data_IF_995453335793
#
_entry.id   IF_995453335793
#
_cell.length_a   1.000
_cell.length_b   1.000
_cell.length_c   1.000
_cell.angle_alpha   90.00
_cell.angle_beta   90.00
_cell.angle_gamma   90.00
#
_symmetry.space_group_name_H-M   'P 1'
#
loop_
_entity.id
_entity.type
_entity.pdbx_description
1 polymer ?
#
# COMPACT_ATOMS: atom_id res chain seq x y z
N UNK A 1 -0.97 3.00 8.60
CA UNK A 1 0.17 3.61 7.85
C UNK A 1 0.16 5.07 7.79
N UNK A 2 0.27 6.39 7.08
CA UNK A 2 -0.49 6.99 6.65
C UNK A 2 -1.43 7.07 5.79
N UNK A 3 -2.80 7.52 5.63
CA UNK A 3 -3.58 7.20 4.96
C UNK A 3 -2.75 7.76 3.22
N UNK A 4 -2.86 7.32 2.74
CA UNK A 4 -2.73 7.29 0.93
C UNK A 4 -4.14 8.05 0.27
N UNK A 5 -3.83 9.10 -0.70
CA UNK A 5 -5.21 9.16 -1.48
C UNK A 5 -4.55 9.68 -3.11
N UNK A 6 -4.36 8.16 -3.87
CA UNK A 6 -4.61 8.03 -4.88
C UNK A 6 -4.79 8.94 -6.45
N UNK A 7 -4.45 10.06 -6.90
CA UNK A 7 -5.47 10.08 -7.64
C UNK A 7 -5.09 9.88 -9.06
N UNK A 8 -6.16 9.64 -9.88
CA UNK A 8 -6.21 8.85 -11.30
C UNK A 8 -5.05 7.65 -11.61
N UNK A 9 -3.66 8.25 -12.27
CA UNK A 9 -2.56 7.57 -12.42
C UNK A 9 -1.55 6.93 -10.99
N UNK A 10 -1.66 8.21 -9.96
CA UNK A 10 -1.26 7.45 -9.02
C UNK A 10 -1.67 6.09 -8.26
N UNK A 11 -0.96 5.16 -7.95
CA UNK A 11 -1.58 3.80 -7.60
C UNK A 11 -1.40 3.84 -6.31
N UNK A 12 0.06 4.24 -5.60
CA UNK A 12 0.39 4.32 -4.45
C UNK A 12 1.24 5.43 -3.83
N UNK A 13 0.76 5.68 -2.53
CA UNK A 13 2.52 6.18 -1.70
C UNK A 13 2.54 7.75 -1.64
N UNK A 14 1.28 7.95 -2.14
CA UNK A 14 0.90 9.62 -1.66
C UNK A 14 0.15 9.83 -0.69
N UNK A 15 0.93 10.73 -0.07
CA UNK A 15 -0.27 11.59 1.17
C UNK A 15 0.10 12.75 1.51
N UNK A 16 -0.43 13.86 1.30
CA UNK A 16 -0.73 15.04 1.86
C UNK A 16 0.24 15.51 2.62
N UNK A 17 1.13 16.51 2.39
CA UNK A 17 2.13 17.24 3.05
C UNK A 17 1.11 18.25 3.99
N UNK A 18 1.82 18.90 4.66
CA UNK A 18 1.47 20.01 5.48
C UNK A 18 1.19 21.27 4.40
N UNK A 19 -0.13 22.02 4.34
CA UNK A 19 -0.62 23.21 3.58
C UNK A 19 -0.79 22.38 2.19
N UNK A 20 -0.54 20.89 1.82
CA UNK A 20 -1.27 21.19 0.66
C UNK A 20 -2.63 21.68 0.14
N UNK A 21 -2.44 22.55 -1.13
CA UNK A 21 -3.45 22.64 -1.20
C UNK A 21 -4.22 21.99 -2.62
N UNK A 22 -3.90 20.82 -3.38
CA UNK A 22 -4.40 20.14 -4.19
C UNK A 22 -6.04 19.64 -3.43
N UNK A 23 -6.70 19.88 -4.73
CA UNK A 23 -8.26 19.19 -4.53
C UNK A 23 -7.97 18.35 -5.70
N UNK A 24 -9.13 17.04 -5.23
CA UNK A 24 -9.61 16.25 -6.09
C UNK A 24 -10.06 16.95 -6.97
N UNK A 25 -9.69 16.45 -8.48
CA UNK A 25 -10.50 17.17 -9.73
C UNK A 25 -11.56 16.34 -9.73
N UNK A 26 -12.36 17.08 -10.49
CA UNK A 26 -14.21 16.54 -11.29
C UNK A 26 -13.43 14.98 -11.88
N UNK A 27 -14.25 14.28 -12.25
CA UNK A 27 -14.27 12.98 -12.81
C UNK A 27 -12.96 12.14 -13.14
N UNK A 28 -12.61 12.30 -11.31
CA UNK A 28 -11.19 11.43 -11.28
C UNK A 28 -11.51 10.42 -10.36
N UNK A 29 -10.38 9.61 -10.33
CA UNK A 29 -10.60 7.90 -9.43
C UNK A 29 -9.70 8.41 -8.06
N UNK A 30 -10.19 7.80 -7.85
CA UNK A 30 -9.18 7.92 -6.45
C UNK A 30 -9.12 6.86 -5.18
N UNK A 31 -8.34 6.53 -5.19
CA UNK A 31 -7.46 5.34 -4.18
C UNK A 31 -7.28 6.16 -2.83
N UNK A 32 -8.18 5.03 -2.17
CA UNK A 32 -8.17 5.67 -0.54
C UNK A 32 -7.87 4.26 0.40
N UNK A 33 -6.28 4.76 0.71
CA UNK A 33 -5.17 3.35 1.34
C UNK A 33 -4.73 3.90 2.58
N UNK A 34 -5.53 3.02 3.70
CA UNK A 34 -5.18 3.09 5.07
C UNK A 34 -4.75 2.14 6.00
N UNK A 35 -4.34 2.01 6.90
CA UNK A 35 -3.79 0.75 7.79
C UNK A 35 -3.57 1.09 9.04
N UNK A 36 -4.57 0.87 9.91
CA UNK A 36 -4.56 0.84 11.56
C UNK A 36 -4.12 -0.06 12.33
N UNK A 37 -3.31 -0.25 14.07
CA UNK A 37 -2.86 -1.10 14.59
C UNK A 37 -3.39 -1.51 15.83
N UNK A 38 -3.41 -2.39 16.42
CA UNK A 38 -3.45 -2.21 17.91
C UNK A 38 -2.24 -3.46 18.56
N UNK A 39 -1.42 -3.00 19.09
CA UNK A 39 0.03 -3.73 19.39
C UNK A 39 0.54 -4.01 18.47
N UNK A 40 0.64 -3.55 17.66
CA UNK A 40 1.65 -3.71 16.15
C UNK A 40 0.88 -5.04 15.04
N UNK A 41 -0.51 -5.43 15.51
CA UNK A 41 -1.37 -6.23 15.02
C UNK A 41 -1.71 -5.23 14.09
N UNK A 42 -1.68 -5.36 12.49
CA UNK A 42 -1.79 -4.62 11.33
C UNK A 42 -3.42 -5.14 10.68
N UNK A 43 -4.23 -4.07 10.33
CA UNK A 43 -5.30 -4.09 10.06
C UNK A 43 -5.10 -3.44 8.34
N UNK A 44 -5.12 -3.70 6.93
CA UNK A 44 -4.72 -2.99 5.86
C UNK A 44 -5.90 -3.01 5.16
N UNK A 45 -6.12 -1.93 4.33
CA UNK A 45 -7.56 -2.03 3.45
C UNK A 45 -7.34 -0.50 2.84
N UNK A 46 -7.63 -1.02 0.89
CA UNK A 46 -7.87 0.12 0.57
C UNK A 46 -9.32 0.34 -0.29
N UNK A 47 -10.17 1.38 -0.65
CA UNK A 47 -10.89 1.27 -1.50
C UNK A 47 -10.95 2.75 -2.62
N UNK A 48 -11.40 1.94 -3.64
CA UNK A 48 -11.28 3.29 -4.52
C UNK A 48 -12.66 3.69 -5.04
N UNK A 49 -13.01 5.20 -5.24
CA UNK A 49 -14.16 5.74 -5.37
C UNK A 49 -13.59 6.65 -7.02
N UNK A 50 -15.01 6.35 -7.51
CA UNK A 50 -14.81 6.71 -9.05
C UNK A 50 -15.76 8.10 -9.03
N UNK A 51 -14.88 9.19 -9.33
CA UNK A 51 -16.41 10.62 -9.68
C UNK A 51 -16.37 10.58 -11.24
N UNK A 52 -15.93 9.39 -12.13
CA UNK A 52 -15.94 9.27 -13.60
C UNK A 52 -17.02 8.06 -13.44
N UNK A 53 -17.97 8.17 -13.97
CA UNK A 53 -19.13 6.97 -14.49
C UNK A 53 -18.18 5.96 -15.22
N UNK A 54 -17.35 6.40 -16.28
CA UNK A 54 -16.76 5.97 -17.42
C UNK A 54 -15.92 5.03 -16.86
N UNK A 55 -15.46 5.61 -15.82
CA UNK A 55 -14.02 4.26 -14.50
C UNK A 55 -14.41 3.59 -14.10
N UNK A 56 -15.43 3.44 -13.70
CA UNK A 56 -16.82 2.23 -12.67
C UNK A 56 -16.21 0.90 -12.94
N UNK A 57 -15.99 0.68 -14.23
CA UNK A 57 -15.28 -1.01 -14.65
C UNK A 57 -14.47 -1.00 -13.89
N UNK A 58 -13.39 -0.25 -13.91
CA UNK A 58 -11.97 -0.66 -12.78
C UNK A 58 -12.22 -0.56 -11.48
N UNK A 59 -13.00 -0.43 -11.28
CA UNK A 59 -13.34 -0.46 -9.39
C UNK A 59 -14.07 -1.50 -9.46
N UNK A 60 -15.58 -2.09 -10.66
CA UNK A 60 -15.73 -3.66 -10.02
C UNK A 60 -15.19 -4.41 -10.74
N UNK A 61 -14.22 -4.53 -11.48
CA UNK A 61 -12.60 -5.62 -11.56
C UNK A 61 -11.85 -5.52 -10.78
N UNK A 62 -11.64 -4.69 -9.91
CA UNK A 62 -10.56 -4.63 -8.61
C UNK A 62 -11.37 -5.79 -7.50
N UNK A 63 -12.41 -5.39 -7.08
CA UNK A 63 -13.59 -5.92 -6.16
C UNK A 63 -13.98 -6.95 -6.39
N UNK A 64 -14.34 -7.09 -7.86
CA UNK A 64 -14.53 -8.68 -8.00
C UNK A 64 -13.21 -9.29 -7.78
N UNK A 65 -11.80 -9.17 -8.44
CA UNK A 65 -10.50 -9.97 -8.56
C UNK A 65 -10.41 -10.34 -6.97
N UNK A 66 -10.80 -9.12 -6.08
CA UNK A 66 -10.29 -8.94 -4.39
C UNK A 66 -11.36 -10.49 -3.88
N UNK A 67 -12.76 -10.05 -4.20
CA UNK A 67 -13.75 -11.15 -3.61
C UNK A 67 -12.87 -12.61 -3.79
N UNK A 68 -12.96 -12.67 -5.54
CA UNK A 68 -12.77 -14.11 -5.44
C UNK A 68 -11.70 -14.85 -5.50
N UNK A 69 -10.31 -13.92 -5.27
CA UNK A 69 -9.04 -13.73 -4.56
C UNK A 69 -9.12 -14.61 -3.20
N UNK A 70 -9.74 -14.23 -2.46
CA UNK A 70 -10.28 -14.13 -1.06
C UNK A 70 -10.82 -15.50 -0.58
N UNK A 71 -11.76 -15.55 -1.89
CA UNK A 71 -12.68 -17.27 -1.94
C UNK A 71 -11.69 -18.31 -1.67
N UNK A 72 -10.58 -18.06 -3.17
CA UNK A 72 -9.38 -19.21 -2.91
C UNK A 72 -8.56 -19.44 -2.12
N UNK A 73 -8.30 -18.61 -1.34
CA UNK A 73 -7.55 -18.32 0.15
C UNK A 73 -7.43 -19.59 0.67
N UNK A 74 -6.49 -20.56 0.93
CA UNK A 74 -6.71 -21.48 1.87
C UNK A 74 -4.98 -22.34 2.39
N UNK A 75 -4.55 -22.85 3.47
CA UNK A 75 -3.72 -23.08 3.54
C UNK A 75 -2.94 -24.11 2.40
N UNK A 76 -1.58 -23.86 1.91
CA UNK A 76 -1.51 -24.35 0.67
C UNK A 76 -0.94 -24.01 -0.37
N UNK A 77 -2.78 -23.22 -0.44
CA UNK A 77 -2.48 -22.59 -1.66
C UNK A 77 -1.61 -22.25 -2.07
N UNK A 78 -1.33 -21.65 -3.72
CA UNK A 78 0.02 -21.00 -4.07
C UNK A 78 -0.18 -19.60 -4.74
N UNK A 79 0.66 -18.83 -3.91
CA UNK A 79 0.51 -17.22 -4.45
C UNK A 79 0.37 -17.06 -5.90
N UNK A 80 0.94 -17.76 -7.08
CA UNK A 80 0.94 -18.15 -7.88
C UNK A 80 -0.64 -18.08 -9.16
N UNK A 81 -1.34 -18.90 -7.83
CA UNK A 81 -2.67 -19.41 -8.29
C UNK A 81 -4.05 -18.05 -8.36
N UNK A 82 -3.63 -17.41 -7.03
CA UNK A 82 -4.19 -15.71 -6.59
C UNK A 82 -3.82 -15.21 -7.69
N UNK A 83 -2.83 -15.28 -8.30
CA UNK A 83 -1.88 -14.35 -9.17
C UNK A 83 -3.20 -14.57 -10.77
N UNK A 84 -3.10 -15.36 -11.09
CA UNK A 84 -4.08 -15.93 -12.16
C UNK A 84 -5.41 -15.63 -11.67
N UNK A 85 -6.22 -16.21 -10.75
CA UNK A 85 -6.99 -15.66 -10.52
C UNK A 85 -7.60 -13.94 -11.03
N UNK A 86 -6.74 -13.58 -10.37
CA UNK A 86 -6.39 -11.86 -10.41
C UNK A 86 -7.11 -10.99 -11.68
N UNK A 87 -5.83 -12.27 -12.55
CA UNK A 87 -5.30 -11.80 -13.97
C UNK A 87 -6.21 -11.83 -14.53
N UNK A 88 -6.92 -13.39 -14.65
CA UNK A 88 -8.29 -13.57 -15.50
C UNK A 88 -9.60 -13.45 -14.97
N UNK A 89 -9.53 -12.40 -13.98
CA UNK A 89 -10.90 -12.02 -13.64
C UNK A 89 -10.59 -9.96 -14.15
N UNK A 90 -9.52 -9.41 -14.11
CA UNK A 90 -9.34 -8.16 -14.78
C UNK A 90 -9.54 -8.39 -15.86
N UNK A 91 -8.89 -9.41 -16.53
CA UNK A 91 -8.99 -9.46 -17.68
C UNK A 91 -10.69 -9.59 -18.60
N UNK A 92 -11.39 -10.05 -17.74
CA UNK A 92 -12.69 -10.12 -18.56
C UNK A 92 -13.86 -8.95 -18.76
N UNK A 93 -13.01 -8.12 -17.89
CA UNK A 93 -13.23 -6.50 -17.79
C UNK A 93 -12.84 -6.13 -18.92
N UNK A 94 -12.02 -6.41 -19.95
CA UNK A 94 -11.52 -5.43 -20.67
C UNK A 94 -10.18 -4.61 -19.90
N UNK A 95 -9.96 -5.00 -18.99
CA UNK A 95 -8.50 -4.21 -17.94
C UNK A 95 -7.37 -5.03 -17.71
N UNK A 96 -6.80 -4.14 -17.30
CA UNK A 96 -5.08 -5.03 -17.33
C UNK A 96 -4.87 -4.83 -15.94
N UNK A 97 -4.34 -5.88 -15.27
CA UNK A 97 -3.73 -5.70 -14.64
C UNK A 97 -2.35 -5.70 -13.50
N UNK A 98 -2.21 -4.39 -12.82
CA UNK A 98 -0.79 -4.06 -12.91
C UNK A 98 0.38 -5.02 -11.90
N UNK A 99 1.37 -5.34 -13.04
CA UNK A 99 1.81 -6.61 -12.51
C UNK A 99 3.11 -6.51 -11.70
N UNK A 100 3.66 -5.37 -11.57
CA UNK A 100 4.79 -4.91 -10.41
C UNK A 100 4.26 -4.19 -9.08
N UNK A 101 2.88 -4.36 -9.04
CA UNK A 101 2.19 -3.79 -7.38
C UNK A 101 1.58 -5.36 -7.28
N UNK A 102 1.78 -5.72 -5.79
CA UNK A 102 1.33 -6.68 -5.28
C UNK A 102 0.92 -6.65 -3.77
N UNK A 103 -0.08 -7.72 -3.56
CA UNK A 103 -0.21 -7.30 -2.19
C UNK A 103 1.00 -8.68 -1.13
N UNK A 104 0.53 -8.79 0.02
CA UNK A 104 1.82 -9.00 0.82
C UNK A 104 1.82 -9.74 1.93
N UNK A 105 2.52 -10.64 2.96
CA UNK A 105 2.18 -10.56 4.06
C UNK A 105 2.79 -9.45 4.92
N UNK A 106 1.99 -10.00 6.35
CA UNK A 106 2.64 -8.83 7.61
C UNK A 106 2.47 -9.62 8.42
N UNK A 107 3.41 -8.87 9.32
CA UNK A 107 4.07 -9.60 10.78
C UNK A 107 3.50 -8.06 11.76
N UNK A 108 3.51 -8.35 12.69
CA UNK A 108 3.55 -7.34 14.24
C UNK A 108 4.55 -6.32 13.83
N UNK A 109 4.27 -5.15 13.75
CA UNK A 109 4.94 -3.88 13.38
C UNK A 109 5.87 -4.04 12.06
N UNK A 110 5.23 -5.10 11.45
CA UNK A 110 6.16 -4.87 9.82
C UNK A 110 4.71 -5.43 8.74
N UNK A 111 4.39 -4.19 8.39
CA UNK A 111 3.61 -4.18 6.92
C UNK A 111 3.78 -4.77 5.78
N UNK A 112 4.94 -4.66 5.91
CA UNK A 112 5.85 -5.86 4.50
C UNK A 112 7.03 -6.94 4.79
N UNK A 113 6.61 -7.81 5.08
CA UNK A 113 6.79 -9.13 6.30
C UNK A 113 7.45 -9.92 4.77
N UNK A 114 8.24 -9.54 3.60
CA UNK A 114 8.64 -10.31 2.96
C UNK A 114 8.31 -11.10 1.64
N UNK A 115 7.37 -11.32 1.93
CA UNK A 115 6.32 -12.58 0.24
C UNK A 115 5.67 -11.15 -0.32
N UNK A 116 5.04 -11.88 -1.57
CA UNK A 116 5.01 -10.41 -2.41
C UNK A 116 3.27 -11.65 -2.53
N UNK A 117 1.90 -11.23 -3.13
CA UNK A 117 1.02 -11.74 -3.65
C UNK A 117 1.12 -10.85 -4.74
N UNK A 118 0.68 -11.85 -6.09
CA UNK A 118 0.73 -11.09 -7.05
C UNK A 118 -0.51 -11.01 -7.60
N UNK A 119 -0.53 -10.31 -8.80
CA UNK A 119 -1.82 -9.46 -9.54
C UNK A 119 -2.28 -10.13 -10.72
N UNK A 120 -0.79 -10.85 -11.13
CA UNK A 120 -0.47 -11.96 -12.63
C UNK A 120 -0.05 -12.96 -11.30
N UNK A 121 -0.08 -14.08 -12.83
CA UNK A 121 0.66 -15.44 -12.84
C UNK A 121 2.34 -14.83 -12.65
N UNK A 122 2.29 -16.10 -11.81
CA UNK A 122 3.83 -15.73 -11.54
C UNK A 122 4.41 -17.38 -11.34
N UNK A 123 5.76 -17.12 -11.63
CA UNK A 123 6.75 -18.16 -11.11
C UNK A 123 6.93 -18.50 -9.47
N UNK A 124 6.05 -17.66 -8.94
CA UNK A 124 6.60 -17.84 -7.24
C UNK A 124 6.31 -19.58 -6.60
N UNK A 125 6.95 -20.16 -5.90
CA UNK A 125 6.33 -21.22 -5.26
C UNK A 125 6.02 -21.17 -4.09
N UNK A 126 6.30 -20.08 -3.35
CA UNK A 126 5.54 -19.43 -2.03
C UNK A 126 3.80 -20.01 -2.21
N UNK A 127 3.21 -20.46 -0.95
CA UNK A 127 2.11 -20.88 -0.51
C UNK A 127 1.67 -20.46 1.02
N UNK A 128 0.49 -20.07 0.85
CA UNK A 128 -0.07 -19.32 2.04
C UNK A 128 0.05 -20.25 3.60
N UNK A 129 0.32 -20.07 4.57
CA UNK A 129 0.82 -20.93 5.73
C UNK A 129 -0.69 -20.38 6.12
N UNK A 130 -1.09 -21.71 7.53
CA UNK A 130 -1.60 -21.50 8.06
C UNK A 130 -1.00 -20.64 9.34
N UNK A 131 -2.21 -19.58 10.08
CA UNK A 131 -1.73 -18.32 11.02
C UNK A 131 -1.35 -17.58 9.81
N UNK A 132 -1.00 -17.11 8.59
CA UNK A 132 -0.50 -16.10 7.68
C UNK A 132 -1.18 -15.02 8.27
N UNK A 133 -1.07 -13.58 7.85
CA UNK A 133 -1.40 -12.57 7.70
C UNK A 133 -1.38 -11.61 6.44
N UNK A 134 -2.01 -11.26 5.44
CA UNK A 134 -2.04 -11.23 4.28
C UNK A 134 -2.70 -10.13 3.93
N UNK A 135 -1.68 -9.07 3.25
CA UNK A 135 -2.75 -8.01 2.49
C UNK A 135 -2.86 -8.32 1.37
N UNK A 136 -4.72 -8.15 0.75
CA UNK A 136 -4.83 -9.04 -0.75
C UNK A 136 -5.48 -7.55 -1.73
N UNK A 137 -4.46 -7.21 -2.65
CA UNK A 137 -4.71 -5.68 -3.08
C UNK A 137 -4.90 -6.17 -5.20
N UNK A 138 -5.85 -6.05 -5.54
CA UNK A 138 -5.63 -6.12 -6.94
C UNK A 138 -5.69 -4.29 -7.10
N UNK A 139 -4.73 -4.52 -8.09
CA UNK A 139 -4.50 -3.15 -8.85
C UNK A 139 -5.06 -3.42 -10.78
N UNK A 140 -5.86 -2.06 -10.94
CA UNK A 140 -6.71 -2.28 -12.13
C UNK A 140 -5.91 -1.37 -12.89
N UNK A 141 -5.80 -1.16 -14.44
CA UNK A 141 -6.02 -0.10 -15.33
C UNK A 141 -5.98 -0.46 -16.80
N UNK A 142 -6.39 0.63 -17.19
CA UNK A 142 -7.52 0.48 -18.46
C UNK A 142 -6.55 -0.57 -19.58
N UNK A 143 -7.08 -1.28 -20.16
CA UNK A 143 -6.04 -2.62 -21.06
C UNK A 143 -5.25 -1.89 -22.48
N UNK A 144 -5.36 -0.31 -22.58
CA UNK A 144 -4.23 0.24 -23.24
C UNK A 144 -2.88 0.47 -22.38
N UNK A 145 -3.34 1.13 -20.86
CA UNK A 145 -2.11 1.33 -20.20
C UNK A 145 -0.70 0.25 -20.30
N UNK A 146 0.14 0.49 -19.54
CA UNK A 146 1.61 -0.02 -19.68
C UNK A 146 0.88 -1.32 -18.41
N UNK A 147 0.19 -1.23 -17.42
CA UNK A 147 0.13 -2.12 -16.47
C UNK A 147 1.44 -2.23 -15.66
N UNK A 148 2.33 -1.31 -15.82
CA UNK A 148 3.17 -1.04 -14.75
C UNK A 148 3.58 -0.15 -14.03
N UNK A 149 4.25 -0.14 -12.81
CA UNK A 149 4.01 1.27 -12.13
C UNK A 149 5.32 1.57 -11.91
N UNK A 150 5.81 2.99 -11.60
CA UNK A 150 7.37 3.34 -11.53
C UNK A 150 7.34 4.30 -10.59
N UNK A 151 8.60 4.28 -9.96
CA UNK A 151 9.47 5.78 -8.84
C UNK A 151 9.07 7.29 -9.32
N UNK A 152 8.04 7.37 -8.77
CA UNK A 152 8.09 9.03 -9.20
C UNK A 152 8.53 10.04 -7.80
N UNK A 153 7.65 11.50 -8.05
CA UNK A 153 8.53 12.04 -6.60
C UNK A 153 8.48 11.92 -5.02
N UNK A 154 8.78 11.85 -4.12
CA UNK A 154 8.63 11.52 -2.59
C UNK A 154 7.06 11.26 -2.43
N UNK A 155 6.92 10.80 -2.03
CA UNK A 155 5.24 10.35 -1.57
C UNK A 155 4.73 10.96 -0.15
N UNK A 156 6.00 12.06 0.59
CA UNK A 156 5.17 12.07 2.00
C UNK A 156 5.03 10.69 2.72
N UNK A 157 6.04 9.65 2.32
CA UNK A 157 5.72 8.58 3.59
C UNK A 157 7.49 8.49 3.17
N UNK A 158 7.34 7.81 4.96
CA UNK A 158 9.03 7.85 5.69
C UNK A 158 8.65 6.56 6.31
N UNK A 159 9.75 5.38 6.23
CA UNK A 159 9.82 4.72 7.72
C UNK A 159 11.29 4.50 8.37
N UNK A 160 11.91 4.57 9.56
CA UNK A 160 12.75 3.90 9.86
C UNK A 160 13.56 3.03 9.82
N UNK A 161 14.93 3.25 8.88
CA UNK A 161 15.10 1.64 7.75
C UNK A 161 16.83 1.62 8.83
N UNK A 162 16.85 2.37 10.28
CA UNK A 162 17.85 1.75 11.03
C UNK A 162 17.42 2.05 12.85
N UNK A 163 18.08 0.72 13.64
CA UNK A 163 17.41 1.07 14.71
C UNK A 163 18.26 1.92 15.61
N UNK A 164 19.50 2.04 15.41
CA UNK A 164 20.81 3.05 16.13
C UNK A 164 20.58 4.18 16.31
N UNK A 165 20.20 4.78 17.36
CA UNK A 165 20.04 6.09 17.78
C UNK A 165 21.31 7.20 17.29
N UNK A 166 20.49 8.26 16.50
CA UNK A 166 21.40 9.07 15.92
C UNK A 166 22.27 10.16 17.40
N UNK A 167 23.37 10.35 16.84
CA UNK A 167 24.46 11.45 17.56
C UNK A 167 24.04 12.85 18.02
N UNK A 168 22.99 13.78 17.02
CA UNK A 168 22.27 14.89 17.42
C UNK A 168 21.50 14.02 18.35
N UNK A 169 21.21 15.55 19.08
CA UNK A 169 19.91 15.55 19.75
C UNK A 169 18.64 15.72 19.88
N UNK A 170 18.72 16.73 19.00
CA UNK A 170 17.06 17.09 18.18
C UNK A 170 17.04 15.83 17.44
N UNK A 171 17.50 15.36 16.58
CA UNK A 171 17.63 14.27 15.92
C UNK A 171 17.34 12.92 16.56
N UNK A 172 17.50 12.51 17.46
CA UNK A 172 17.38 11.58 18.63
C UNK A 172 16.14 11.67 19.30
N UNK A 173 15.67 12.76 19.60
CA UNK A 173 13.76 13.02 19.96
C UNK A 173 13.28 12.97 19.11
N UNK A 174 13.38 13.32 17.83
CA UNK A 174 12.46 12.68 16.65
C UNK A 174 12.48 11.24 16.58
N UNK A 175 13.70 11.07 16.89
CA UNK A 175 13.89 9.26 15.95
C UNK A 175 12.80 8.66 17.51
N UNK A 176 13.54 9.26 18.92
CA UNK A 176 12.50 8.25 19.54
C UNK A 176 11.15 8.37 19.59
N UNK A 177 10.29 9.31 19.40
CA UNK A 177 8.86 9.66 19.31
C UNK A 177 8.75 8.84 18.11
N UNK A 178 9.19 9.06 16.77
CA UNK A 178 8.94 7.90 16.07
C UNK A 178 9.17 6.78 16.58
N UNK A 179 9.91 5.90 17.14
CA UNK A 179 10.43 4.58 17.24
C UNK A 179 9.39 4.11 18.52
N UNK A 180 9.34 5.39 19.32
CA UNK A 180 8.08 4.37 20.06
C UNK A 180 6.84 4.61 19.68
N UNK A 181 6.28 5.38 19.25
CA UNK A 181 4.77 5.50 18.40
C UNK A 181 4.54 4.24 17.35
N UNK A 182 5.34 4.12 16.80
CA UNK A 182 5.73 3.79 15.43
C UNK A 182 6.57 2.49 15.17
N UNK A 183 7.87 2.25 15.83
CA UNK A 183 8.53 0.86 15.49
C UNK A 183 8.81 1.31 14.15
N UNK A 184 8.27 0.38 13.20
CA UNK A 184 9.22 0.53 11.96
C UNK A 184 8.04 0.56 10.59
N UNK A 185 6.78 1.20 11.45
CA UNK A 185 6.23 1.16 10.68
C UNK A 185 5.98 2.47 9.79
N UNK A 186 5.89 2.59 8.30
CA UNK A 186 5.62 4.25 7.87
C UNK A 186 4.80 5.00 8.88
N UNK A 187 4.97 6.31 8.43
CA UNK A 187 5.38 7.31 9.31
C UNK A 187 4.91 8.79 8.14
N UNK A 188 4.49 9.85 8.20
CA UNK A 188 4.29 11.24 7.20
C UNK A 188 4.66 12.29 8.32
N UNK A 189 5.43 13.36 7.74
CA UNK A 189 6.01 14.38 7.91
C UNK A 189 5.12 15.32 9.26
N UNK A 190 3.76 15.39 8.28
CA UNK A 190 2.75 16.15 8.87
C UNK A 190 1.95 16.09 10.17
N UNK A 191 2.43 14.70 10.83
CA UNK A 191 1.73 14.34 12.34
C UNK A 191 3.00 15.10 13.11
N UNK A 192 4.07 14.96 12.74
CA UNK A 192 5.11 15.67 13.54
C UNK A 192 5.82 17.38 13.65
N UNK A 193 4.89 18.14 12.74
CA UNK A 193 5.71 19.47 11.99
C UNK A 193 5.37 20.04 13.31
N UNK A 194 4.32 20.20 14.21
CA UNK A 194 4.21 21.12 15.38
C UNK A 194 4.79 20.45 16.55
N UNK A 195 6.13 19.55 16.75
CA UNK A 195 6.59 19.36 18.03
C UNK A 195 7.54 19.80 17.77
N UNK A 196 7.83 20.27 16.84
CA UNK A 196 9.69 21.04 17.02
C UNK A 196 9.79 22.67 16.22
N UNK A 197 10.15 23.29 16.73
CA UNK A 197 10.63 25.05 16.29
C UNK A 197 11.19 24.91 14.68
N UNK A 198 12.11 23.87 14.57
CA UNK A 198 13.14 23.40 13.84
C UNK A 198 12.90 22.05 13.10
N UNK A 199 11.36 21.84 12.66
CA UNK A 199 11.39 20.39 12.39
C UNK A 199 11.63 19.91 10.90
N UNK A 200 12.03 20.93 10.28
CA UNK A 200 12.42 20.71 8.85
C UNK A 200 13.66 19.83 8.92
N UNK A 201 15.00 20.99 9.57
CA UNK A 201 16.32 20.62 9.48
C UNK A 201 16.22 19.21 10.36
N UNK A 202 15.85 19.12 11.23
CA UNK A 202 15.67 17.55 12.30
C UNK A 202 15.87 16.59 11.34
N UNK A 203 14.52 16.61 10.55
CA UNK A 203 14.26 15.81 9.70
C UNK A 203 14.87 15.48 8.19
N UNK A 204 15.44 16.57 7.76
CA UNK A 204 16.17 16.86 7.09
C UNK A 204 17.95 15.86 6.92
N UNK A 205 17.97 15.70 8.73
CA UNK A 205 19.52 15.21 9.52
C UNK A 205 18.61 13.87 9.40
N UNK A 206 17.81 13.22 9.98
CA UNK A 206 17.41 12.05 9.83
C UNK A 206 17.46 11.30 8.42
N UNK A 207 17.36 11.91 7.46
CA UNK A 207 17.36 11.51 5.90
C UNK A 207 18.96 11.44 5.20
N UNK A 208 19.67 12.65 5.91
CA UNK A 208 20.77 12.73 5.48
C UNK A 208 22.06 11.56 6.27
N UNK A 209 21.20 11.07 7.55
CA UNK A 209 22.32 9.83 8.40
C UNK A 209 21.74 9.09 7.94
N UNK A 210 21.14 8.81 7.00
CA UNK A 210 20.10 7.50 6.95
C UNK A 210 19.62 6.68 7.80
N UNK A 211 18.38 7.02 8.89
CA UNK A 211 18.14 6.77 9.95
C UNK A 211 16.59 6.21 9.16
N UNK A 212 16.03 7.41 8.20
CA UNK A 212 14.59 7.25 7.67
C UNK A 212 15.04 7.20 6.03
N UNK A 213 14.06 6.98 5.20
CA UNK A 213 13.83 6.62 4.13
C UNK A 213 12.71 7.20 3.72
N UNK A 214 12.14 7.88 2.59
CA UNK A 214 10.88 8.10 1.68
C UNK A 214 10.44 6.88 1.30
N UNK A 215 9.43 6.88 0.94
CA UNK A 215 8.81 5.63 -0.15
C UNK A 215 8.42 7.03 -1.37
N UNK A 216 8.72 6.76 -2.87
CA UNK A 216 8.40 7.33 -3.79
C UNK A 216 6.80 6.68 -3.83
N UNK A 217 6.52 8.08 -4.49
CA UNK A 217 4.73 7.44 -5.10
C UNK A 217 5.32 6.65 -6.72
N UNK A 218 3.97 6.20 -6.39
CA UNK A 218 4.24 5.44 -7.18
C UNK A 218 2.89 5.34 -8.43
N UNK A 219 3.47 5.39 -9.96
CA UNK A 219 2.60 6.37 -10.73
C UNK A 219 2.73 4.99 -12.10
N UNK A 220 1.38 5.28 -12.32
CA UNK A 220 1.07 4.35 -13.71
C UNK A 220 2.22 4.88 -14.88
N UNK A 221 3.16 3.60 -15.96
CA UNK A 221 4.28 4.29 -16.26
C UNK A 221 3.31 5.19 -17.42
N UNK A 222 2.34 4.77 -18.26
CA UNK A 222 2.04 5.63 -19.48
C UNK A 222 0.80 6.48 -18.80
N UNK A 223 0.45 6.70 -17.13
CA UNK A 223 -0.26 8.18 -16.79
C UNK A 223 -1.58 7.78 -17.13
N UNK A 224 -2.18 6.24 -17.24
CA UNK A 224 -3.03 5.85 -17.30
C UNK A 224 -4.22 6.05 -15.78
N UNK A 225 -5.01 6.04 -15.71
CA UNK A 225 -5.98 5.71 -14.19
C UNK A 225 -5.69 4.40 -13.52
N UNK A 226 -5.61 4.40 -12.61
CA UNK A 226 -5.90 2.91 -11.83
C UNK A 226 -6.84 3.18 -11.33
N UNK A 227 -7.12 1.62 -10.69
CA UNK A 227 -8.23 1.74 -9.58
C UNK A 227 -7.65 0.17 -8.69
N UNK A 228 -7.83 0.20 -7.23
CA UNK A 228 -7.45 -0.36 -6.40
C UNK A 228 -8.78 -1.07 -5.72
N UNK A 229 -8.40 -2.12 -4.68
CA UNK A 229 -9.61 -2.60 -3.53
C UNK A 229 -8.15 -3.52 -2.86
N UNK A 230 -8.95 -3.74 -1.39
CA UNK A 230 -7.53 -4.23 -0.68
C UNK A 230 -8.54 -4.82 0.72
N UNK A 231 -8.49 -5.95 1.34
CA UNK A 231 -8.61 -6.54 2.25
C UNK A 231 -7.41 -6.90 3.04
N UNK A 232 -7.02 -6.80 4.53
CA UNK A 232 -6.62 -8.15 5.00
C UNK A 232 -7.01 -9.45 5.21
N UNK A 233 -6.35 -10.65 5.44
CA UNK A 233 -6.52 -11.89 5.69
C UNK A 233 -6.09 -12.42 6.60
N UNK A 234 -7.01 -13.17 7.68
CA UNK A 234 -6.10 -14.01 8.40
C UNK A 234 -6.35 -15.85 8.18
N UNK A 235 -5.65 -16.42 8.29
CA UNK A 235 -5.73 -17.86 7.68
C UNK A 235 -5.36 -18.36 9.00
N UNK A 236 -6.94 -19.20 9.62
CA UNK A 236 -7.25 -19.66 10.75
C UNK A 236 -7.11 -21.37 10.08
N UNK A 237 -7.54 -22.00 11.35
CA UNK A 237 -7.90 -23.31 11.26
C UNK A 237 -9.01 -23.44 11.05
N UNK A 238 -9.37 -23.82 9.38
CA UNK A 238 -11.02 -23.91 9.17
C UNK A 238 -11.81 -22.74 8.33
N UNK A 239 -11.00 -21.61 8.48
CA UNK A 239 -11.93 -20.32 7.74
C UNK A 239 -10.55 -19.48 7.26
N UNK A 240 -11.14 -18.44 6.24
CA UNK A 240 -10.12 -17.09 6.05
C UNK A 240 -11.03 -15.93 6.75
N UNK A 241 -10.37 -15.45 7.59
CA UNK A 241 -10.88 -14.18 8.29
C UNK A 241 -10.65 -12.99 7.30
N UNK A 242 -11.30 -12.11 7.17
CA UNK A 242 -11.66 -10.92 6.34
C UNK A 242 -11.73 -10.01 7.14
N UNK A 243 -10.46 -8.84 8.08
CA UNK A 243 -10.19 -7.84 9.51
C UNK A 243 -11.06 -6.94 8.86
N UNK A 244 -11.34 -6.56 7.46
CA UNK A 244 -11.66 -5.71 7.11
C UNK A 244 -12.70 -5.42 6.25
N UNK A 245 -13.57 -5.92 6.15
CA UNK A 245 -14.92 -5.82 5.47
C UNK A 245 -16.14 -5.21 5.90
#
# INVERSE_FOLDING_TARGET
FPCNVGVNHVAAHYTSPVNDENIIPPNSIVKVDFGVHINGCIADTAVTVSFNPELGFLVEAAEEALDKAIESIKPGVRYSDIGSIIEDTVRRYGCKPIRNLCGHSMNKYQIHAGVSIPNVHSISLGRFELNGVYAIEPFTTVQDADGEVMDGPPGNIYRLIKLKYPKNSSARTLFELVKSKRYTLPFTPRWFVNTFKNFDDVFKSLIKSKHILSYPVLIERSGMPIAQAEHTVVISNGDVIITTR
#
